data_IF_970541566267
#
_entry.id   IF_970541566267
#
_cell.length_a   1.000
_cell.length_b   1.000
_cell.length_c   1.000
_cell.angle_alpha   90.00
_cell.angle_beta   90.00
_cell.angle_gamma   90.00
#
_symmetry.space_group_name_H-M   'P 1'
#
loop_
_entity.id
_entity.type
_entity.pdbx_description
1 polymer ?
#
# COMPACT_ATOMS: atom_id res chain seq x y z
N UNK A 1 -8.84 5.06 -51.67
CA UNK A 1 -9.86 5.00 -50.12
C UNK A 1 -9.36 3.91 -49.09
N UNK A 2 -8.79 3.21 -50.01
CA UNK A 2 -8.33 1.84 -48.87
C UNK A 2 -7.35 2.23 -48.12
N UNK A 3 -6.14 2.70 -48.52
CA UNK A 3 -5.29 2.84 -47.52
C UNK A 3 -5.55 3.81 -46.26
N UNK A 4 -6.53 4.65 -46.47
CA UNK A 4 -7.11 5.87 -45.04
C UNK A 4 -7.61 4.45 -43.72
N UNK A 5 -8.62 3.88 -44.78
CA UNK A 5 -9.06 2.83 -43.97
C UNK A 5 -8.18 2.13 -42.80
N UNK A 6 -7.00 1.50 -43.23
CA UNK A 6 -6.19 0.50 -42.72
C UNK A 6 -5.51 1.42 -41.44
N UNK A 7 -5.29 2.62 -42.03
CA UNK A 7 -4.40 3.61 -41.54
C UNK A 7 -5.33 4.12 -40.32
N UNK A 8 -6.65 4.19 -40.08
CA UNK A 8 -7.91 4.09 -39.18
C UNK A 8 -7.83 3.24 -38.18
N UNK A 9 -7.55 1.95 -38.61
CA UNK A 9 -7.66 0.76 -37.93
C UNK A 9 -6.69 0.48 -36.82
N UNK A 10 -5.25 1.07 -37.88
CA UNK A 10 -4.42 0.76 -36.89
C UNK A 10 -4.32 1.97 -36.26
N UNK A 11 -4.36 3.34 -36.26
CA UNK A 11 -4.86 4.27 -34.74
C UNK A 11 -5.38 3.79 -33.98
N UNK A 12 -6.84 3.08 -34.10
CA UNK A 12 -7.52 2.72 -32.88
C UNK A 12 -7.20 1.82 -32.42
N UNK A 13 -6.40 0.75 -32.87
CA UNK A 13 -5.87 -0.21 -32.34
C UNK A 13 -4.71 0.12 -31.38
N UNK A 14 -4.06 0.67 -31.65
CA UNK A 14 -2.48 1.90 -31.07
C UNK A 14 -3.41 2.37 -29.66
N UNK A 15 -4.23 3.26 -29.46
CA UNK A 15 -5.38 4.18 -28.72
C UNK A 15 -6.06 3.50 -27.73
N UNK A 16 -6.50 2.01 -28.01
CA UNK A 16 -6.92 0.76 -27.37
C UNK A 16 -6.01 0.26 -26.66
N UNK A 17 -4.93 -0.05 -27.21
CA UNK A 17 -3.51 -1.06 -26.49
C UNK A 17 -2.88 -0.28 -25.56
N UNK A 18 -2.91 1.06 -25.50
CA UNK A 18 -2.46 2.36 -24.87
C UNK A 18 -3.55 2.33 -23.41
N UNK A 19 -4.47 2.26 -24.28
CA UNK A 19 -5.77 3.02 -23.37
C UNK A 19 -6.02 1.60 -21.81
N UNK A 20 -5.41 0.33 -22.88
CA UNK A 20 -5.36 -1.12 -21.50
C UNK A 20 -4.18 -1.10 -20.54
N UNK A 21 -3.03 -0.60 -21.48
CA UNK A 21 -1.78 -0.46 -20.59
C UNK A 21 -1.79 0.40 -19.53
N UNK A 22 -2.30 1.54 -19.47
CA UNK A 22 -2.54 2.94 -18.64
C UNK A 22 -3.38 1.99 -17.35
N UNK A 23 -4.90 1.40 -17.86
CA UNK A 23 -5.66 0.84 -16.90
C UNK A 23 -4.97 -0.55 -15.82
N UNK A 24 -3.93 -0.98 -16.39
CA UNK A 24 -3.34 -1.78 -15.74
C UNK A 24 -2.28 -1.54 -15.10
N UNK A 25 -1.82 -0.62 -14.83
CA UNK A 25 -0.99 -0.10 -13.92
C UNK A 25 -1.32 1.25 -13.56
N UNK A 26 -2.74 1.36 -13.46
CA UNK A 26 -3.12 2.48 -12.64
C UNK A 26 -3.81 2.03 -11.62
N UNK A 27 -4.21 0.60 -11.92
CA UNK A 27 -5.18 0.04 -10.99
C UNK A 27 -4.56 -0.37 -9.22
N UNK A 28 -3.22 -0.99 -9.80
CA UNK A 28 -2.47 -1.58 -8.28
C UNK A 28 -1.94 -0.06 -8.11
N UNK A 29 -1.57 0.88 -8.46
CA UNK A 29 -1.08 2.18 -8.18
C UNK A 29 -2.01 2.67 -7.04
N UNK A 30 -3.49 2.96 -7.13
CA UNK A 30 -4.72 3.09 -6.27
C UNK A 30 -4.26 2.08 -4.96
N UNK A 31 -4.17 0.75 -5.18
CA UNK A 31 -4.07 0.17 -3.74
C UNK A 31 -2.57 0.44 -2.75
N UNK A 32 -1.40 0.56 -3.59
CA UNK A 32 -0.45 1.56 -2.78
C UNK A 32 -0.27 2.09 -2.54
N UNK A 33 -0.93 3.47 -3.23
CA UNK A 33 -1.52 4.75 -2.15
C UNK A 33 -2.10 4.68 -1.25
N UNK A 34 -3.43 3.77 -1.12
CA UNK A 34 -4.10 2.95 -0.07
C UNK A 34 -2.97 2.45 0.74
N UNK A 35 -2.51 1.70 0.66
CA UNK A 35 -1.58 0.91 1.61
C UNK A 35 -0.84 1.82 2.30
N UNK A 36 -0.16 3.46 1.79
CA UNK A 36 1.19 3.82 1.78
C UNK A 36 0.01 4.90 3.37
N UNK A 37 -0.86 5.45 2.78
CA UNK A 37 -1.95 6.28 3.76
C UNK A 37 -2.37 5.61 5.03
N UNK A 38 -2.44 3.96 5.15
CA UNK A 38 -2.79 3.41 5.79
C UNK A 38 -1.67 3.40 6.93
N UNK A 39 -0.54 3.29 6.06
CA UNK A 39 1.03 2.71 7.30
C UNK A 39 1.29 4.29 7.22
N UNK A 40 1.42 5.24 7.27
CA UNK A 40 1.35 6.52 8.45
C UNK A 40 0.20 6.33 9.28
N UNK A 41 -0.74 5.58 9.07
CA UNK A 41 -1.74 6.15 10.40
C UNK A 41 -1.49 4.33 11.20
N UNK A 42 -0.51 3.57 10.73
CA UNK A 42 0.15 2.58 11.62
C UNK A 42 0.99 2.90 12.23
N UNK A 43 2.10 3.95 11.62
CA UNK A 43 3.44 4.40 12.25
C UNK A 43 2.83 6.00 13.46
N UNK A 44 1.66 6.38 13.32
CA UNK A 44 1.06 7.20 14.05
C UNK A 44 0.52 6.16 15.53
N UNK A 45 0.00 4.93 15.24
CA UNK A 45 -0.46 4.05 16.61
C UNK A 45 0.92 3.83 16.46
N UNK A 46 1.80 3.07 16.49
CA UNK A 46 3.15 2.72 17.35
C UNK A 46 3.90 3.83 17.61
N UNK A 47 3.93 5.18 17.53
CA UNK A 47 4.43 6.47 17.94
C UNK A 47 3.61 6.28 19.63
N UNK A 48 2.54 5.88 19.47
CA UNK A 48 0.95 6.19 20.27
C UNK A 48 0.92 5.31 21.78
N UNK A 49 1.61 4.11 21.22
CA UNK A 49 2.37 3.11 21.71
C UNK A 49 3.54 2.97 22.83
N UNK A 50 4.51 3.49 21.77
CA UNK A 50 5.74 3.91 22.55
C UNK A 50 5.71 4.95 23.12
N UNK A 51 4.67 6.08 23.32
CA UNK A 51 5.01 6.86 24.54
C UNK A 51 4.05 6.34 25.56
N UNK A 52 3.34 5.48 25.87
CA UNK A 52 3.62 4.25 26.80
C UNK A 52 3.89 3.32 27.19
N UNK A 53 5.27 3.33 26.59
CA UNK A 53 6.45 2.15 26.31
C UNK A 53 6.80 2.10 27.82
N UNK A 54 7.08 3.22 28.57
CA UNK A 54 7.07 3.56 30.06
C UNK A 54 6.55 2.93 31.14
N UNK A 55 4.95 2.52 30.44
CA UNK A 55 4.08 1.88 31.57
C UNK A 55 3.54 0.79 31.28
N UNK A 56 3.87 -0.06 29.84
CA UNK A 56 3.70 -1.01 29.53
C UNK A 56 4.60 -2.25 29.35
N UNK A 57 5.72 -1.53 28.99
CA UNK A 57 6.99 -2.10 29.06
C UNK A 57 7.73 -2.40 27.80
N UNK A 58 6.75 -2.45 26.76
CA UNK A 58 6.61 -3.27 25.21
C UNK A 58 6.77 -1.43 24.59
N UNK A 59 8.67 -2.01 23.87
CA UNK A 59 8.73 -1.35 22.45
C UNK A 59 8.82 -1.67 21.42
N UNK A 60 8.06 -1.04 20.20
CA UNK A 60 8.23 -1.56 19.45
C UNK A 60 8.87 -0.59 18.40
N UNK A 61 9.71 -0.75 17.29
CA UNK A 61 10.59 0.25 16.54
C UNK A 61 9.57 0.82 15.55
N UNK A 62 9.64 2.33 15.58
CA UNK A 62 8.81 2.57 14.05
C UNK A 62 9.85 2.65 13.46
N UNK A 63 9.17 1.80 12.36
CA UNK A 63 10.00 1.06 11.17
C UNK A 63 9.04 1.60 10.06
N UNK A 64 9.08 1.74 8.78
CA UNK A 64 8.27 1.52 7.57
C UNK A 64 7.79 -0.26 7.67
N UNK A 65 8.43 -1.47 7.87
CA UNK A 65 7.64 -2.46 8.23
C UNK A 65 7.23 -2.83 9.08
N UNK A 66 7.35 -2.93 10.12
CA UNK A 66 6.04 -2.39 11.14
C UNK A 66 4.95 -1.59 10.88
N UNK A 67 5.53 -0.54 10.16
CA UNK A 67 4.22 0.42 9.98
C UNK A 67 2.98 -0.11 8.83
N UNK A 68 4.03 -1.06 8.13
CA UNK A 68 3.06 -1.42 6.87
C UNK A 68 2.64 -2.48 7.33
N UNK A 69 3.27 -3.37 8.30
CA UNK A 69 2.24 -4.17 8.55
C UNK A 69 0.76 -4.05 9.36
N UNK A 70 1.65 -2.83 10.04
CA UNK A 70 -0.20 -2.13 10.81
C UNK A 70 -0.77 -1.83 9.63
N UNK A 71 -0.50 -1.06 8.75
CA UNK A 71 -1.32 -0.43 7.95
C UNK A 71 -1.92 -1.79 6.83
N UNK A 72 -1.30 -2.44 6.88
CA UNK A 72 -2.25 -3.47 6.10
C UNK A 72 -3.05 -4.54 6.98
N UNK A 73 -2.64 -4.86 8.23
CA UNK A 73 -3.66 -6.08 8.82
C UNK A 73 -4.45 -5.05 10.00
N UNK A 74 -4.04 -3.74 10.12
CA UNK A 74 -5.06 -3.28 10.93
C UNK A 74 -4.43 -3.24 12.49
N UNK A 75 -5.71 -3.40 13.37
CA UNK A 75 -5.59 -4.07 14.77
C UNK A 75 -4.93 -4.95 14.81
N UNK A 76 -5.14 -6.44 14.28
CA UNK A 76 -4.33 -7.82 14.24
C UNK A 76 -2.82 -7.70 14.08
N UNK A 77 -2.27 -6.30 12.83
CA UNK A 77 -1.35 -6.64 12.91
C UNK A 77 -0.49 -5.91 13.93
N UNK A 78 -1.18 -4.95 15.14
CA UNK A 78 -0.73 -4.61 16.25
C UNK A 78 -0.31 -5.70 17.03
N UNK A 79 -1.51 -5.95 17.37
CA UNK A 79 -1.36 -6.95 18.15
C UNK A 79 -0.61 -8.08 17.76
N UNK A 80 -0.21 -8.97 16.61
CA UNK A 80 1.35 -9.97 16.29
C UNK A 80 1.95 -9.27 16.86
N UNK A 81 2.24 -8.20 16.16
CA UNK A 81 3.68 -7.64 16.70
C UNK A 81 4.23 -6.89 18.02
N UNK A 82 2.91 -7.26 18.67
CA UNK A 82 3.00 -6.85 20.11
C UNK A 82 3.71 -8.46 21.03
N UNK A 83 2.83 -9.89 20.45
CA UNK A 83 2.94 -11.05 20.45
C UNK A 83 4.44 -11.46 19.97
N UNK A 84 4.69 -10.80 19.61
CA UNK A 84 6.07 -11.45 18.71
C UNK A 84 7.26 -10.70 19.70
N UNK A 85 6.70 -9.61 20.24
CA UNK A 85 7.58 -9.22 21.38
C UNK A 85 7.65 -9.27 22.70
N UNK A 86 6.33 -10.49 22.63
CA UNK A 86 6.33 -10.93 24.29
C UNK A 86 6.67 -11.99 24.04
N UNK A 87 6.74 -12.92 22.65
CA UNK A 87 7.98 -14.36 22.80
C UNK A 87 9.37 -14.29 22.07
N UNK A 88 9.64 -13.49 21.30
CA UNK A 88 10.98 -12.85 21.73
C UNK A 88 12.02 -12.01 23.05
#
# INVERSE_FOLDING_TARGET
MAENFVGLIGFLLGVLIVGVSLRILFVPLKYVIKVLLNSVVGAVLLVIINLFSDKTGIFIGVNPLNSLIIGLLGVPGLIGLIILKLVL
#
